data_IF_431463373327
#
_entry.id   IF_431463373327
#
_cell.length_a   1.000
_cell.length_b   1.000
_cell.length_c   1.000
_cell.angle_alpha   90.00
_cell.angle_beta   90.00
_cell.angle_gamma   90.00
#
_symmetry.space_group_name_H-M   'P 1'
#
loop_
_entity.id
_entity.type
_entity.pdbx_description
1 polymer ?
#
# COMPACT_ATOMS: atom_id res chain seq x y z
N UNK A 1 -8.84 3.25 -16.85
CA UNK A 1 -8.28 2.03 -16.35
C UNK A 1 -9.13 1.40 -15.24
N UNK A 2 -8.15 -0.39 -15.11
CA UNK A 2 -9.28 -1.54 -14.40
C UNK A 2 -7.68 -1.41 -13.64
N UNK A 3 -8.35 -1.87 -12.21
CA UNK A 3 -6.72 -2.07 -11.05
C UNK A 3 -7.50 -2.88 -10.39
N UNK A 4 -7.11 -4.10 -9.97
CA UNK A 4 -7.11 -4.73 -8.82
C UNK A 4 -6.51 -4.55 -7.38
N UNK A 5 -7.13 -4.92 -6.32
CA UNK A 5 -6.38 -3.64 -5.04
C UNK A 5 -6.67 -5.18 -4.43
N UNK A 6 -5.74 -5.85 -3.73
CA UNK A 6 -6.24 -6.59 -2.48
C UNK A 6 -5.60 -5.98 -1.25
N UNK A 7 -6.11 -6.06 -0.13
CA UNK A 7 -5.86 -5.56 1.74
C UNK A 7 -5.65 -6.95 2.47
N UNK A 8 -4.59 -6.81 2.78
CA UNK A 8 -4.34 -8.60 3.38
C UNK A 8 -3.56 -8.18 5.16
N UNK A 9 -3.66 -8.92 6.04
CA UNK A 9 -3.27 -9.18 7.55
C UNK A 9 -2.34 -8.46 7.47
N UNK A 10 -1.89 -7.67 7.77
CA UNK A 10 -0.35 -6.35 7.71
C UNK A 10 -0.78 -5.57 8.12
N UNK A 11 -0.42 -4.69 8.93
CA UNK A 11 -0.57 -3.64 9.71
C UNK A 11 0.07 -2.29 9.05
N UNK A 12 -1.12 -1.48 8.80
CA UNK A 12 -0.98 0.03 7.90
C UNK A 12 -2.14 -0.27 7.10
N UNK A 13 -2.96 -0.54 7.32
CA UNK A 13 -4.62 -0.64 6.72
C UNK A 13 -4.79 0.53 6.14
N UNK A 14 -4.70 1.88 6.55
CA UNK A 14 -4.61 3.24 5.79
C UNK A 14 -4.16 2.98 4.74
N UNK A 15 -2.73 2.71 4.27
CA UNK A 15 -2.35 2.40 3.25
C UNK A 15 -3.42 2.12 2.04
N UNK A 16 -4.12 1.23 2.11
CA UNK A 16 -4.73 0.42 1.20
C UNK A 16 -6.68 1.57 0.92
N UNK A 17 -6.75 2.31 2.52
CA UNK A 17 -7.73 3.06 2.01
C UNK A 17 -7.43 3.99 1.06
N UNK A 18 -6.56 4.75 1.72
CA UNK A 18 -6.24 6.09 0.86
C UNK A 18 -5.97 5.89 -0.36
N UNK A 19 -5.31 4.74 -0.67
CA UNK A 19 -5.04 4.02 -2.31
C UNK A 19 -6.47 3.50 -2.78
N UNK A 20 -7.18 2.98 -2.06
CA UNK A 20 -8.69 2.87 -2.75
C UNK A 20 -9.46 4.56 -3.16
N UNK A 21 -9.27 5.10 -2.33
CA UNK A 21 -9.58 6.94 -2.15
C UNK A 21 -9.06 7.33 -3.35
N UNK A 22 -7.73 7.36 -3.28
CA UNK A 22 -7.06 8.54 -4.68
C UNK A 22 -7.41 7.23 -6.19
N UNK A 23 -7.35 6.16 -5.92
CA UNK A 23 -7.77 5.39 -7.24
C UNK A 23 -9.57 5.88 -7.78
N UNK A 24 -10.61 6.12 -6.51
CA UNK A 24 -11.62 6.69 -6.92
C UNK A 24 -11.97 8.04 -7.38
N UNK A 25 -10.57 8.75 -6.91
CA UNK A 25 -10.71 10.48 -7.84
C UNK A 25 -9.95 10.55 -8.90
N UNK A 26 -9.34 9.69 -8.97
CA UNK A 26 -8.99 9.58 -10.65
C UNK A 26 -9.96 8.67 -11.22
N UNK A 27 -11.09 8.38 -10.91
CA UNK A 27 -12.06 7.64 -11.96
C UNK A 27 -11.21 6.53 -12.43
N UNK A 28 -10.89 5.39 -11.05
CA UNK A 28 -9.91 4.02 -11.74
C UNK A 28 -11.34 3.44 -11.81
N UNK A 29 -11.52 1.88 -12.25
CA UNK A 29 -12.20 1.40 -12.09
C UNK A 29 -11.59 0.49 -11.03
N UNK A 30 -12.51 -0.02 -9.98
CA UNK A 30 -11.38 -0.77 -9.36
C UNK A 30 -12.13 -2.29 -8.30
N UNK A 31 -11.53 -3.13 -8.69
CA UNK A 31 -11.72 -4.91 -7.85
C UNK A 31 -11.21 -4.93 -6.81
N UNK A 32 -11.90 -5.01 -5.45
CA UNK A 32 -11.25 -5.02 -3.86
C UNK A 32 -11.47 -6.54 -3.84
N UNK A 33 -10.59 -7.15 -3.18
CA UNK A 33 -10.41 -7.74 -2.66
C UNK A 33 -9.95 -8.02 -1.21
N UNK A 34 -10.97 -8.26 0.24
CA UNK A 34 -10.41 -8.70 1.31
C UNK A 34 -10.24 -9.62 1.84
N UNK A 35 -8.73 -9.71 2.06
CA UNK A 35 -9.05 -11.37 3.25
C UNK A 35 -9.63 -11.23 4.61
N UNK A 36 -9.35 -12.14 5.35
CA UNK A 36 -10.17 -12.22 6.29
C UNK A 36 -9.78 -11.06 7.94
N UNK A 37 -8.36 -11.51 7.64
CA UNK A 37 -7.03 -10.00 8.64
C UNK A 37 -7.21 -9.26 8.11
N UNK A 38 -7.13 -8.55 6.52
CA UNK A 38 -7.07 -7.43 6.05
C UNK A 38 -8.66 -6.78 6.94
N UNK A 39 -9.95 -7.21 6.32
CA UNK A 39 -10.87 -6.43 6.97
C UNK A 39 -10.97 -6.56 8.48
N UNK A 40 -10.50 -7.20 9.18
CA UNK A 40 -10.27 -7.21 10.96
C UNK A 40 -9.09 -5.94 10.89
N UNK A 41 -8.32 -5.86 10.36
CA UNK A 41 -7.07 -4.50 10.14
C UNK A 41 -7.92 -3.24 9.98
N UNK A 42 -8.43 -3.47 9.27
CA UNK A 42 -9.14 -1.57 8.77
C UNK A 42 -10.25 -1.09 9.76
N UNK A 43 -10.87 -2.03 10.47
CA UNK A 43 -11.81 -1.61 11.45
C UNK A 43 -11.22 -1.78 12.94
N UNK A 44 -9.83 -2.23 12.76
CA UNK A 44 -8.85 -2.26 14.13
C UNK A 44 -7.97 -0.80 14.18
N UNK A 45 -7.46 -0.74 12.78
CA UNK A 45 -6.07 0.47 12.94
C UNK A 45 -7.20 1.59 12.41
N UNK A 46 -8.21 1.95 11.51
CA UNK A 46 -8.70 2.98 11.10
C UNK A 46 -9.80 3.38 11.76
N UNK A 47 -10.42 4.56 11.11
CA UNK A 47 -12.07 4.89 11.53
C UNK A 47 -13.04 4.48 10.33
N UNK A 48 -12.42 3.92 9.49
CA UNK A 48 -13.50 3.08 8.47
C UNK A 48 -13.72 2.05 8.32
N UNK A 49 -15.13 1.38 8.09
CA UNK A 49 -15.58 0.54 7.87
C UNK A 49 -15.63 -0.56 6.69
N UNK A 50 -15.04 -2.06 6.88
CA UNK A 50 -15.54 -2.14 5.14
C UNK A 50 -16.70 -2.10 4.70
N UNK A 51 -17.99 -1.81 5.28
CA UNK A 51 -19.05 -0.86 3.77
C UNK A 51 -18.33 0.21 3.42
N UNK A 52 -17.70 1.25 4.03
CA UNK A 52 -17.28 2.49 4.04
C UNK A 52 -16.32 2.14 2.34
N UNK A 53 -15.25 1.39 2.39
CA UNK A 53 -14.43 0.59 1.27
C UNK A 53 -15.25 0.54 0.16
N UNK A 54 -16.29 -0.62 0.64
CA UNK A 54 -17.42 -1.01 -0.80
C UNK A 54 -17.76 -0.37 -1.09
N UNK A 55 -18.18 1.00 -0.86
CA UNK A 55 -18.86 2.44 -1.54
C UNK A 55 -18.24 3.28 -2.29
N UNK A 56 -16.53 2.90 -1.89
CA UNK A 56 -15.44 2.97 -2.63
C UNK A 56 -14.79 2.92 -3.97
N UNK A 57 -15.25 1.30 -4.12
CA UNK A 57 -15.04 0.72 -4.97
C UNK A 57 -15.92 0.21 -6.26
N UNK A 58 -15.97 0.26 -7.50
CA UNK A 58 -16.76 -0.19 -8.16
C UNK A 58 -17.38 -1.96 -7.99
N UNK A 59 -16.12 -2.94 -7.58
CA UNK A 59 -16.48 -4.30 -7.41
C UNK A 59 -15.86 -4.65 -6.22
N UNK A 60 -16.74 -5.76 -5.39
CA UNK A 60 -16.27 -6.34 -4.23
C UNK A 60 -15.97 -8.13 -4.28
N UNK A 61 -14.98 -8.33 -4.48
CA UNK A 61 -14.91 -10.03 -4.39
C UNK A 61 -14.77 -10.56 -2.99
N UNK A 62 -15.41 -11.80 -2.75
CA UNK A 62 -14.95 -12.75 -1.99
C UNK A 62 -13.56 -13.44 -1.89
N UNK A 63 -12.89 -13.30 -0.71
CA UNK A 63 -11.48 -13.25 -0.68
C UNK A 63 -11.54 -15.47 -1.24
N UNK A 64 -12.61 -15.77 -1.20
CA UNK A 64 -12.73 -17.41 -1.57
C UNK A 64 -13.29 -17.65 -2.92
N UNK A 65 -13.94 -16.68 -3.42
CA UNK A 65 -14.69 -16.23 -4.82
C UNK A 65 -13.54 -16.89 -6.02
N UNK A 66 -13.03 -17.69 -6.01
CA UNK A 66 -12.43 -18.00 -7.10
C UNK A 66 -12.71 -18.04 -8.29
N UNK A 67 -14.55 -18.13 -8.69
CA UNK A 67 -15.60 -17.71 -9.66
C UNK A 67 -15.72 -16.17 -10.42
N UNK A 68 -14.81 -15.23 -9.62
CA UNK A 68 -14.83 -13.91 -10.09
C UNK A 68 -13.91 -13.87 -10.81
N UNK A 69 -14.24 -12.63 -12.20
CA UNK A 69 -13.61 -11.90 -13.21
C UNK A 69 -12.55 -12.36 -13.44
N UNK A 70 -11.44 -11.84 -11.80
CA UNK A 70 -10.35 -10.98 -11.92
C UNK A 70 -9.61 -12.51 -11.82
N UNK A 71 -10.23 -13.48 -11.51
CA UNK A 71 -9.53 -15.00 -11.50
C UNK A 71 -9.17 -15.66 -13.45
N UNK A 72 -9.42 -14.63 -13.57
CA UNK A 72 -9.36 -15.47 -15.17
C UNK A 72 -8.18 -13.90 -15.84
N UNK A 73 -7.51 -14.78 -16.56
CA UNK A 73 -6.22 -14.14 -17.41
C UNK A 73 -6.85 -13.19 -18.61
N UNK A 74 -7.89 -13.46 -19.36
CA UNK A 74 -8.96 -13.26 -20.37
C UNK A 74 -9.86 -11.85 -19.89
N UNK A 75 -9.77 -11.64 -18.40
CA UNK A 75 -10.20 -10.92 -17.96
C UNK A 75 -9.76 -9.63 -18.04
N UNK A 76 -9.71 -8.33 -18.75
CA UNK A 76 -8.53 -7.48 -19.05
C UNK A 76 -8.56 -6.97 -17.43
N UNK A 77 -7.42 -6.76 -17.33
CA UNK A 77 -6.95 -5.14 -15.76
C UNK A 77 -5.54 -4.78 -16.35
N UNK A 78 -5.53 -3.94 -15.91
CA UNK A 78 -4.17 -3.06 -16.13
C UNK A 78 -3.09 -3.54 -15.16
N UNK A 79 -3.55 -4.25 -13.80
CA UNK A 79 -3.18 -4.92 -13.13
C UNK A 79 -3.25 -4.81 -11.89
N UNK A 80 -2.37 -4.85 -10.27
CA UNK A 80 -2.95 -5.53 -9.53
C UNK A 80 -2.09 -4.82 -8.31
N UNK A 81 -2.71 -4.14 -7.09
CA UNK A 81 -1.74 -3.79 -5.77
C UNK A 81 -2.17 -4.25 -4.73
N UNK A 82 -1.33 -4.85 -4.17
CA UNK A 82 -1.67 -5.39 -2.51
C UNK A 82 -1.03 -4.68 -1.58
N UNK A 83 -2.40 -3.74 -0.92
CA UNK A 83 -2.13 -2.80 0.23
C UNK A 83 -2.31 -2.73 1.29
N UNK A 84 -2.00 -3.08 2.58
CA UNK A 84 -0.75 -4.17 2.45
C UNK A 84 -0.34 -5.51 2.34
N UNK A 85 0.49 -5.86 2.25
CA UNK A 85 1.01 -6.97 1.92
C UNK A 85 1.02 -7.66 3.09
N UNK A 86 0.48 -8.75 3.30
CA UNK A 86 1.25 -9.81 4.81
C UNK A 86 2.56 -10.45 3.91
N UNK A 87 3.18 -10.65 4.89
CA UNK A 87 4.36 -12.01 5.10
C UNK A 87 3.86 -13.34 4.46
N UNK A 88 2.36 -13.60 4.87
CA UNK A 88 1.81 -14.87 4.29
C UNK A 88 1.58 -14.48 3.10
N UNK A 89 0.87 -13.96 2.52
CA UNK A 89 0.21 -13.19 1.49
C UNK A 89 1.50 -13.56 0.37
N UNK A 90 2.60 -12.64 0.63
CA UNK A 90 3.64 -12.79 -0.25
C UNK A 90 4.78 -14.21 -0.67
N UNK A 91 4.42 -14.71 0.75
CA UNK A 91 4.84 -15.86 0.55
C UNK A 91 4.20 -16.99 -0.51
N UNK A 92 2.55 -17.07 -0.21
CA UNK A 92 1.88 -17.68 -1.33
C UNK A 92 1.95 -17.03 -2.38
N UNK A 93 2.44 -15.97 -3.26
CA UNK A 93 2.21 -15.55 -4.54
C UNK A 93 3.47 -16.04 -5.16
N UNK A 94 4.67 -16.25 -4.46
CA UNK A 94 6.10 -16.53 -4.58
C UNK A 94 5.58 -18.02 -4.86
N UNK A 95 5.15 -18.80 -3.86
CA UNK A 95 4.67 -20.04 -4.19
C UNK A 95 3.83 -20.83 -5.36
N UNK A 96 2.93 -19.69 -5.74
CA UNK A 96 2.01 -19.72 -6.92
C UNK A 96 1.18 -20.33 -6.18
N UNK A 97 0.56 -20.71 -4.54
CA UNK A 97 0.01 -21.37 -3.59
C UNK A 97 -1.57 -20.56 -4.11
N UNK A 98 -2.10 -20.18 -4.96
CA UNK A 98 -3.59 -19.47 -5.34
C UNK A 98 -4.61 -20.29 -4.76
N UNK A 99 -4.78 -20.41 -3.42
CA UNK A 99 -5.38 -21.02 -2.44
C UNK A 99 -6.86 -19.66 -2.01
N UNK A 100 -6.56 -18.73 -2.21
CA UNK A 100 -7.24 -17.80 -2.24
C UNK A 100 -7.60 -16.63 -3.42
N UNK A 101 -8.62 -15.83 -3.67
CA UNK A 101 -8.65 -14.81 -4.76
C UNK A 101 -7.77 -13.57 -4.97
N UNK A 102 -6.52 -13.28 -3.61
CA UNK A 102 -5.96 -12.52 -3.92
C UNK A 102 -4.54 -13.10 -4.50
N UNK A 103 -4.49 -14.34 -4.07
CA UNK A 103 -2.94 -14.88 -4.49
C UNK A 103 -3.28 -15.54 -5.80
N UNK A 104 -4.62 -15.62 -5.98
CA UNK A 104 -4.83 -16.24 -7.55
C UNK A 104 -4.94 -15.19 -8.39
N UNK A 105 -5.36 -13.96 -8.13
CA UNK A 105 -5.39 -12.34 -9.27
C UNK A 105 -4.21 -12.21 -8.93
N UNK A 106 -3.53 -12.40 -8.56
CA UNK A 106 -1.72 -11.71 -8.08
C UNK A 106 -0.76 -13.03 -9.10
N UNK A 107 -1.33 -14.16 -9.22
CA UNK A 107 -0.64 -15.51 -10.18
C UNK A 107 -1.31 -15.20 -11.39
N UNK A 108 -2.79 -14.45 -11.99
CA UNK A 108 -3.25 -14.27 -12.99
C UNK A 108 -2.56 -12.78 -13.72
N UNK A 109 -1.96 -12.33 -12.78
CA UNK A 109 -1.47 -10.68 -13.12
C UNK A 109 0.14 -10.91 -13.30
N UNK A 110 0.78 -11.78 -12.31
CA UNK A 110 1.90 -12.10 -12.95
C UNK A 110 2.04 -13.02 -14.38
N UNK A 111 1.28 -14.36 -14.47
CA UNK A 111 1.46 -14.88 -15.96
C UNK A 111 1.03 -14.07 -17.25
N UNK A 112 -0.30 -12.99 -17.12
CA UNK A 112 -0.34 -12.07 -18.02
C UNK A 112 0.57 -10.71 -18.29
N UNK A 113 1.55 -11.31 -17.57
CA UNK A 113 2.69 -9.86 -17.35
C UNK A 113 2.13 -8.80 -17.50
N UNK A 114 1.00 -8.32 -16.42
CA UNK A 114 0.35 -7.10 -16.11
C UNK A 114 1.19 -6.68 -15.01
N UNK A 115 1.14 -5.24 -14.69
CA UNK A 115 2.08 -4.86 -13.47
C UNK A 115 1.63 -5.17 -11.79
N UNK A 116 2.41 -5.89 -11.31
CA UNK A 116 1.96 -6.46 -9.90
C UNK A 116 2.63 -5.01 -8.92
N UNK A 117 1.99 -4.66 -7.73
CA UNK A 117 2.77 -3.81 -7.01
C UNK A 117 2.48 -4.64 -5.25
N UNK A 118 3.41 -5.15 -4.62
CA UNK A 118 3.53 -5.84 -3.59
C UNK A 118 3.86 -4.87 -2.65
N UNK A 119 2.96 -4.21 -1.37
CA UNK A 119 3.52 -2.96 -0.58
C UNK A 119 3.84 -4.13 1.17
N UNK A 120 4.78 -4.94 1.17
CA UNK A 120 5.05 -5.37 2.56
C UNK A 120 5.14 -4.54 3.44
N UNK A 121 4.18 -4.66 4.15
CA UNK A 121 4.77 -4.77 5.59
C UNK A 121 4.74 -5.64 6.72
N UNK A 122 6.43 -5.54 7.10
CA UNK A 122 6.85 -6.18 8.23
C UNK A 122 8.15 -5.50 8.72
N UNK A 123 8.64 -5.50 10.40
CA UNK A 123 10.23 -5.08 10.57
C UNK A 123 9.97 -5.59 12.22
N UNK A 124 11.46 -6.56 12.34
CA UNK A 124 12.55 -6.66 11.70
C UNK A 124 11.99 -8.08 9.98
N UNK A 125 12.88 -7.74 9.13
CA UNK A 125 12.84 -9.27 8.07
C UNK A 125 13.80 -10.19 8.02
N UNK A 126 13.32 -11.33 8.28
CA UNK A 126 14.12 -12.55 7.96
C UNK A 126 14.44 -12.73 6.43
N UNK A 127 15.63 -13.61 6.65
CA UNK A 127 15.99 -14.51 5.12
C UNK A 127 14.95 -14.82 4.57
N UNK A 128 13.66 -15.34 4.94
CA UNK A 128 12.32 -16.24 3.95
C UNK A 128 11.79 -14.92 3.62
N UNK A 129 11.69 -13.79 4.52
CA UNK A 129 10.96 -12.75 3.95
C UNK A 129 11.71 -11.97 2.97
N UNK A 130 12.71 -11.97 2.77
CA UNK A 130 13.61 -11.42 1.82
C UNK A 130 13.88 -12.54 0.29
N UNK A 131 13.97 -13.42 0.67
CA UNK A 131 14.19 -14.63 -0.28
C UNK A 131 12.52 -14.26 -1.11
N UNK A 132 11.71 -14.24 -0.73
CA UNK A 132 10.63 -14.24 -1.43
C UNK A 132 10.06 -12.80 -2.30
N UNK A 133 10.87 -11.69 -1.83
CA UNK A 133 10.58 -10.08 -2.42
C UNK A 133 11.94 -10.44 -3.40
N UNK A 134 12.57 -11.24 -3.18
CA UNK A 134 13.58 -11.03 -4.29
C UNK A 134 13.30 -11.98 -5.29
N UNK A 135 12.30 -13.34 -5.38
CA UNK A 135 12.16 -13.99 -6.33
C UNK A 135 10.46 -13.50 -6.94
N UNK A 136 9.79 -12.57 -6.18
CA UNK A 136 8.97 -11.78 -6.87
C UNK A 136 9.57 -10.76 -7.91
N UNK A 137 10.10 -9.86 -7.41
CA UNK A 137 10.93 -8.98 -7.74
C UNK A 137 11.39 -9.03 -9.30
N UNK A 138 12.70 -10.37 -9.46
CA UNK A 138 12.62 -10.77 -10.63
C UNK A 138 11.66 -11.19 -11.35
N UNK A 139 10.42 -11.73 -11.13
CA UNK A 139 9.60 -11.97 -11.67
C UNK A 139 8.34 -10.36 -12.54
N UNK A 140 9.38 -9.77 -12.22
CA UNK A 140 9.02 -8.12 -12.46
C UNK A 140 7.34 -7.95 -11.48
N UNK A 141 7.50 -8.50 -10.34
CA UNK A 141 6.72 -7.51 -9.41
C UNK A 141 7.52 -6.55 -8.11
N UNK A 142 6.77 -5.59 -8.94
CA UNK A 142 7.50 -4.37 -7.63
C UNK A 142 7.44 -4.46 -6.19
N UNK A 143 8.68 -4.83 -5.45
CA UNK A 143 8.14 -4.65 -4.08
C UNK A 143 8.23 -2.95 -3.70
N UNK A 144 7.78 -2.57 -3.07
CA UNK A 144 7.36 -1.27 -2.43
C UNK A 144 7.22 -1.37 -1.29
N UNK A 145 7.86 -1.62 0.03
CA UNK A 145 7.83 -1.22 1.49
C UNK A 145 7.32 -0.18 2.03
N UNK A 146 6.17 0.20 2.56
CA UNK A 146 6.18 1.26 3.16
C UNK A 146 6.84 2.05 4.30
N UNK A 147 7.56 2.48 3.24
CA UNK A 147 9.09 3.54 3.77
C UNK A 147 9.01 5.00 4.07
N UNK A 148 8.89 5.71 5.05
CA UNK A 148 8.16 7.26 5.07
C UNK A 148 9.24 7.79 4.47
N UNK A 149 9.52 8.98 3.79
CA UNK A 149 10.09 9.84 3.08
C UNK A 149 9.85 11.53 3.87
N UNK A 150 11.03 11.53 4.38
CA UNK A 150 11.25 12.77 5.27
C UNK A 150 11.55 14.00 4.28
N UNK A 151 12.05 14.18 3.03
CA UNK A 151 12.33 15.25 2.60
C UNK A 151 11.85 16.18 2.18
N UNK A 152 10.30 16.10 2.01
CA UNK A 152 9.30 16.67 1.76
C UNK A 152 8.56 17.48 3.53
N UNK A 153 9.28 17.24 4.68
CA UNK A 153 8.50 17.81 5.46
C UNK A 153 7.01 17.63 5.88
N UNK A 154 7.02 16.04 6.29
CA UNK A 154 5.32 15.41 6.73
C UNK A 154 5.36 16.99 8.15
N UNK A 155 3.99 16.65 8.18
CA UNK A 155 3.53 17.56 9.38
C UNK A 155 2.68 16.69 9.91
N UNK A 156 1.90 15.63 9.39
CA UNK A 156 1.10 14.33 10.11
C UNK A 156 1.21 12.71 9.14
N UNK A 157 0.81 12.01 9.95
CA UNK A 157 0.77 10.92 9.39
C UNK A 157 0.35 10.73 7.96
N UNK A 158 -0.99 11.69 7.81
CA UNK A 158 -1.55 11.49 6.48
C UNK A 158 -0.36 11.85 5.06
N UNK A 159 0.36 12.78 5.75
CA UNK A 159 0.84 12.80 4.53
C UNK A 159 1.84 11.94 4.31
N UNK A 160 2.87 11.29 5.34
CA UNK A 160 3.78 10.01 4.98
C UNK A 160 2.57 9.49 4.16
N UNK A 161 1.77 8.30 4.51
CA UNK A 161 0.87 8.05 3.64
C UNK A 161 0.67 7.94 2.43
N UNK A 162 -0.12 9.56 1.96
CA UNK A 162 -0.27 10.33 0.69
C UNK A 162 1.35 10.42 0.33
N UNK A 163 2.08 10.65 0.25
CA UNK A 163 3.23 10.18 -0.34
C UNK A 163 3.72 8.73 -0.78
N UNK A 164 3.00 7.90 0.41
CA UNK A 164 3.51 6.56 -0.43
C UNK A 164 2.70 5.50 -1.27
N UNK A 165 1.16 6.55 -0.87
CA UNK A 165 0.33 6.29 -2.28
C UNK A 165 0.79 6.84 -3.61
N UNK A 166 0.93 8.13 -3.67
CA UNK A 166 1.45 8.95 -4.77
C UNK A 166 2.45 7.72 -5.19
N UNK A 167 3.63 7.23 -4.83
CA UNK A 167 4.67 6.27 -5.31
C UNK A 167 3.68 5.15 -5.85
N UNK A 168 2.61 4.62 -5.14
CA UNK A 168 2.38 3.43 -5.44
C UNK A 168 1.56 3.62 -6.78
N UNK A 169 0.92 4.61 -7.10
CA UNK A 169 0.25 5.05 -8.23
C UNK A 169 1.15 5.64 -9.43
N UNK A 170 2.35 6.49 -9.21
CA UNK A 170 3.37 6.89 -10.23
C UNK A 170 3.76 5.09 -11.25
N UNK A 171 3.62 4.45 -10.61
CA UNK A 171 3.93 3.10 -11.08
C UNK A 171 3.11 2.47 -12.08
N UNK A 172 1.82 3.24 -11.94
CA UNK A 172 0.81 2.99 -12.97
C UNK A 172 0.38 3.88 -14.01
N UNK A 173 1.52 5.20 -13.93
CA UNK A 173 1.05 6.31 -14.30
C UNK A 173 -0.01 7.47 -14.31
N UNK A 174 -0.22 7.04 -12.75
CA UNK A 174 -1.34 7.86 -12.25
C UNK A 174 -1.13 8.83 -11.53
N UNK A 175 -1.00 9.92 -11.88
CA UNK A 175 -0.48 11.19 -10.98
C UNK A 175 -1.48 11.94 -10.11
N UNK A 176 -1.15 12.15 -8.77
CA UNK A 176 -1.75 12.65 -7.96
C UNK A 176 -1.62 14.18 -8.05
N UNK A 177 -1.94 15.10 -8.17
CA UNK A 177 -1.78 16.43 -8.20
C UNK A 177 -1.04 17.43 -6.87
N UNK A 178 -1.61 16.20 -5.89
CA UNK A 178 -1.02 16.91 -4.11
C UNK A 178 0.34 16.07 -4.03
N UNK A 179 0.88 15.45 -5.23
CA UNK A 179 1.88 14.57 -4.95
C UNK A 179 3.52 15.33 -4.96
N UNK A 180 4.06 15.46 -4.05
CA UNK A 180 5.43 16.10 -4.06
C UNK A 180 6.44 15.61 -4.68
N UNK A 181 7.23 16.07 -5.34
CA UNK A 181 8.38 15.80 -6.59
C UNK A 181 9.05 16.07 -5.74
N UNK A 182 10.37 15.51 -5.69
CA UNK A 182 11.90 15.68 -5.60
C UNK A 182 12.25 16.28 -6.60
N UNK A 183 12.91 17.92 -6.88
CA UNK A 183 13.22 18.63 -7.71
C UNK A 183 14.76 18.99 -7.38
N UNK A 184 15.47 18.17 -6.58
CA UNK A 184 17.04 18.14 -6.26
C UNK A 184 17.03 19.73 -5.77
N UNK A 185 18.74 19.58 -5.28
CA UNK A 185 19.06 20.49 -4.01
C UNK A 185 18.79 20.44 -2.84
N UNK A 186 20.13 20.79 -2.37
CA UNK A 186 19.59 20.12 -0.49
C UNK A 186 20.03 21.74 0.38
N UNK A 187 18.81 22.53 0.27
CA UNK A 187 18.60 23.37 0.88
C UNK A 187 17.86 23.35 1.90
N UNK A 188 18.54 23.57 3.50
CA UNK A 188 17.41 23.68 4.18
C UNK A 188 16.50 24.55 4.61
N UNK A 189 15.13 23.90 4.31
CA UNK A 189 14.10 25.45 4.83
C UNK A 189 14.51 25.76 5.84
N UNK A 190 13.99 26.85 5.67
CA UNK A 190 13.73 27.63 6.67
C UNK A 190 13.00 27.26 7.54
N UNK A 191 13.19 26.42 8.70
CA UNK A 191 11.98 26.48 9.95
C UNK A 191 12.25 27.45 11.32
N UNK A 192 11.04 28.00 11.11
CA UNK A 192 11.19 28.62 12.61
C UNK A 192 11.10 27.22 13.56
N UNK A 193 12.46 27.03 14.14
CA UNK A 193 12.32 26.06 15.32
C UNK A 193 11.11 27.04 16.41
N UNK A 194 10.39 26.55 16.60
CA UNK A 194 8.96 26.92 17.84
C UNK A 194 10.12 26.38 19.12
N UNK A 195 10.91 27.88 19.98
CA UNK A 195 11.93 27.28 20.96
C UNK A 195 10.54 26.72 22.15
N UNK A 196 10.79 25.65 22.45
CA UNK A 196 9.86 25.82 23.63
C UNK A 196 10.30 26.56 24.52
N UNK A 197 9.24 27.38 25.19
CA UNK A 197 9.89 28.13 26.20
C UNK A 197 10.06 27.43 28.00
N UNK A 198 9.90 25.95 27.65
CA UNK A 198 10.30 25.42 29.17
C UNK A 198 11.74 24.73 29.37
N UNK A 199 12.27 24.79 27.77
CA UNK A 199 13.68 24.39 27.84
C UNK A 199 14.99 25.15 29.01
N UNK A 200 14.54 26.27 29.31
CA UNK A 200 14.83 27.22 30.21
C UNK A 200 15.53 27.21 31.84
N UNK A 201 14.51 26.16 32.15
CA UNK A 201 14.18 26.33 33.52
C UNK A 201 14.77 25.10 34.59
N UNK A 202 15.84 24.40 34.24
CA UNK A 202 17.41 23.88 34.48
C UNK A 202 18.24 23.81 35.08
N UNK A 203 18.54 25.32 34.85
CA UNK A 203 20.26 25.45 35.04
C UNK A 203 20.76 25.80 35.99
N UNK A 204 19.26 26.49 37.00
CA UNK A 204 19.87 27.23 38.58
C UNK A 204 19.16 26.04 39.66
N UNK A 205 19.78 24.95 40.08
CA UNK A 205 20.20 24.40 41.71
C UNK A 205 21.50 24.17 42.18
N UNK A 206 21.64 25.04 42.76
CA UNK A 206 22.78 24.99 43.98
C UNK A 206 23.27 23.54 44.61
N UNK A 207 24.59 23.09 44.48
CA UNK A 207 24.74 21.54 45.61
C UNK A 207 24.19 22.03 47.11
#
# INVERSE_FOLDING_TARGET
>A
MNIVVGMTGASGAIIGVRTLQALRALEVETHLVLTRWGRALVEYETEYTVQDLRETVDHVHGPGDQAAAISSGSYPTDGMIIAPCSMKTLAAIRAGYAEDLVVRAADVTLKERRKLVLVPREAPLNEIHLENMLALARMGALILPPMPAFYHHPETIDDIVMHLVARILDHFGLELPSAFRWQGGLSRPQVEIATDPAAETHADAPA
#
